data_IF_599250442871
#
_entry.id   IF_599250442871
#
_cell.length_a   1.000
_cell.length_b   1.000
_cell.length_c   1.000
_cell.angle_alpha   90.00
_cell.angle_beta   90.00
_cell.angle_gamma   90.00
#
_symmetry.space_group_name_H-M   'P 1'
#
loop_
_entity.id
_entity.type
_entity.pdbx_description
1 polymer ?
#
# COMPACT_ATOMS: atom_id res chain seq x y z
N UNK A 1 17.02 84.19 -113.55
CA UNK A 1 15.91 83.29 -112.86
C UNK A 1 17.26 82.44 -111.43
N UNK A 2 18.19 83.45 -110.92
CA UNK A 2 18.59 83.04 -109.88
C UNK A 2 17.84 83.51 -108.30
N UNK A 3 17.45 84.14 -108.49
CA UNK A 3 16.90 84.52 -106.86
C UNK A 3 15.84 83.80 -106.14
N UNK A 4 14.92 83.13 -107.77
CA UNK A 4 13.53 82.33 -106.81
C UNK A 4 14.08 80.92 -106.40
N UNK A 5 15.21 80.41 -106.59
CA UNK A 5 15.22 79.06 -106.23
C UNK A 5 16.09 79.37 -104.83
N UNK A 6 17.27 80.09 -104.31
CA UNK A 6 17.85 80.31 -103.25
C UNK A 6 16.54 80.44 -102.01
N UNK A 7 15.96 81.60 -102.36
CA UNK A 7 14.55 81.38 -101.27
C UNK A 7 13.36 80.16 -100.98
N UNK A 8 13.55 79.21 -102.01
CA UNK A 8 12.46 78.25 -101.78
C UNK A 8 13.67 76.85 -100.99
N UNK A 9 14.50 76.79 -101.19
CA UNK A 9 15.93 76.25 -100.45
C UNK A 9 15.88 76.56 -99.19
N UNK A 10 16.14 77.96 -99.09
CA UNK A 10 16.02 78.40 -97.89
C UNK A 10 14.70 78.11 -96.69
N UNK A 11 13.45 78.40 -97.15
CA UNK A 11 12.51 77.78 -96.73
C UNK A 11 12.50 76.43 -96.71
N UNK A 12 13.04 75.57 -97.34
CA UNK A 12 12.99 73.94 -97.17
C UNK A 12 14.05 74.01 -95.95
N UNK A 13 15.06 74.71 -95.55
CA UNK A 13 15.77 74.55 -94.34
C UNK A 13 15.34 74.83 -93.10
N UNK A 14 14.69 76.15 -92.89
CA UNK A 14 13.77 76.65 -92.30
C UNK A 14 13.11 75.43 -91.52
N UNK A 15 12.20 74.72 -92.80
CA UNK A 15 10.81 73.66 -92.28
C UNK A 15 11.65 72.04 -92.00
N UNK A 16 13.12 72.11 -92.59
CA UNK A 16 13.85 70.96 -92.20
C UNK A 16 14.11 71.41 -90.61
N UNK A 17 14.61 72.53 -89.95
CA UNK A 17 15.41 72.49 -89.17
C UNK A 17 14.45 72.35 -88.05
N UNK A 18 13.05 72.98 -88.24
CA UNK A 18 11.99 72.94 -87.21
C UNK A 18 11.28 71.85 -87.13
N UNK A 19 11.26 70.91 -87.93
CA UNK A 19 10.86 69.07 -87.92
C UNK A 19 11.99 68.41 -87.11
N UNK A 20 13.37 68.67 -86.98
CA UNK A 20 14.20 67.69 -86.37
C UNK A 20 14.19 68.49 -84.79
N UNK A 21 13.88 70.23 -84.60
CA UNK A 21 13.86 70.89 -83.20
C UNK A 21 12.15 69.55 -82.82
N UNK A 22 11.34 69.84 -83.07
CA UNK A 22 10.19 69.28 -82.97
C UNK A 22 10.45 67.88 -82.58
N UNK A 23 11.37 67.25 -83.42
CA UNK A 23 11.27 65.43 -83.49
C UNK A 23 12.43 65.59 -82.04
N UNK A 24 13.73 66.18 -82.11
CA UNK A 24 14.28 66.36 -80.47
C UNK A 24 13.47 66.60 -79.68
N UNK A 25 12.52 67.37 -79.29
CA UNK A 25 11.72 67.51 -78.59
C UNK A 25 10.66 66.31 -78.04
N UNK A 26 10.12 65.44 -78.96
CA UNK A 26 9.52 64.40 -78.98
C UNK A 26 10.20 63.27 -78.55
N UNK A 27 11.13 63.31 -78.86
CA UNK A 27 12.39 62.01 -78.41
C UNK A 27 12.47 62.37 -76.85
N UNK A 28 13.10 63.36 -76.74
CA UNK A 28 13.34 64.26 -75.22
C UNK A 28 12.03 63.48 -74.38
N UNK A 29 11.05 64.11 -74.76
CA UNK A 29 9.65 63.52 -73.82
C UNK A 29 9.72 62.31 -73.63
N UNK A 30 9.63 61.17 -75.16
CA UNK A 30 9.55 60.30 -75.07
C UNK A 30 10.51 59.66 -74.23
N UNK A 31 11.82 60.15 -73.55
CA UNK A 31 12.54 58.91 -73.19
C UNK A 31 12.44 59.55 -71.82
N UNK A 32 12.32 60.99 -71.21
CA UNK A 32 11.43 61.21 -70.34
C UNK A 32 10.30 60.54 -69.43
N UNK A 33 9.61 60.16 -70.13
CA UNK A 33 8.31 59.21 -70.21
C UNK A 33 8.35 57.92 -70.20
N UNK A 34 9.69 57.22 -70.57
CA UNK A 34 10.29 55.96 -70.34
C UNK A 34 10.96 55.67 -69.12
N UNK A 35 12.00 56.51 -68.78
CA UNK A 35 12.26 56.66 -67.28
C UNK A 35 11.84 56.42 -66.51
N UNK A 36 10.40 57.43 -66.39
CA UNK A 36 9.14 57.51 -65.20
C UNK A 36 8.93 56.55 -64.90
N UNK A 37 8.30 56.01 -66.29
CA UNK A 37 7.96 54.01 -66.54
C UNK A 37 8.48 53.31 -65.83
N UNK A 38 9.70 53.41 -65.92
CA UNK A 38 10.83 52.32 -65.65
C UNK A 38 10.94 52.70 -63.88
N UNK A 39 11.00 54.03 -63.79
CA UNK A 39 11.18 54.41 -61.84
C UNK A 39 9.98 53.92 -60.78
N UNK A 40 8.30 54.34 -61.45
CA UNK A 40 7.55 53.63 -61.22
C UNK A 40 7.47 51.87 -61.02
N UNK A 41 7.45 51.25 -62.39
CA UNK A 41 7.91 49.55 -61.91
C UNK A 41 8.91 48.93 -61.39
N UNK A 42 10.46 49.54 -60.97
CA UNK A 42 10.96 49.94 -59.58
C UNK A 42 10.52 49.86 -58.67
N UNK A 43 9.72 50.75 -58.25
CA UNK A 43 9.13 51.07 -56.51
C UNK A 43 7.79 49.96 -56.59
N UNK A 44 6.86 49.24 -58.13
CA UNK A 44 6.17 48.27 -57.77
C UNK A 44 7.26 47.37 -57.37
N UNK A 45 7.81 46.86 -57.86
CA UNK A 45 9.16 45.86 -58.13
C UNK A 45 9.20 45.59 -56.56
N UNK A 46 10.06 46.27 -55.48
CA UNK A 46 10.43 46.64 -54.80
C UNK A 46 9.43 46.33 -53.58
N UNK A 47 8.18 46.82 -54.04
CA UNK A 47 7.04 46.66 -52.68
C UNK A 47 6.58 45.48 -52.66
N UNK A 48 6.38 44.70 -54.05
CA UNK A 48 6.13 43.23 -54.10
C UNK A 48 7.29 42.29 -53.52
N UNK A 49 8.32 42.66 -53.82
CA UNK A 49 9.70 41.55 -53.01
C UNK A 49 9.31 42.03 -51.70
N UNK A 50 8.93 43.19 -51.61
CA UNK A 50 9.09 42.93 -49.45
C UNK A 50 7.77 42.20 -49.00
N UNK A 51 7.18 42.34 -49.58
CA UNK A 51 5.41 41.82 -49.45
C UNK A 51 5.75 40.33 -49.31
N UNK A 52 6.31 39.69 -50.65
CA UNK A 52 6.77 38.32 -50.46
C UNK A 52 7.65 37.97 -49.67
N UNK A 53 8.83 38.63 -48.56
CA UNK A 53 9.66 38.77 -47.78
C UNK A 53 8.87 38.40 -46.12
N UNK A 54 7.98 39.36 -46.45
CA UNK A 54 7.22 39.08 -45.08
C UNK A 54 6.09 38.35 -44.98
N UNK A 55 5.62 38.11 -45.95
CA UNK A 55 4.82 36.72 -46.13
C UNK A 55 5.85 35.30 -45.78
N UNK A 56 6.71 35.19 -46.22
CA UNK A 56 7.42 33.80 -46.52
C UNK A 56 7.92 34.07 -44.93
N UNK A 57 8.26 34.72 -44.22
CA UNK A 57 8.70 35.11 -42.54
C UNK A 57 7.57 35.13 -41.99
N UNK A 58 6.34 35.10 -42.28
CA UNK A 58 5.11 34.85 -41.38
C UNK A 58 4.42 33.80 -41.61
N UNK A 59 5.10 33.23 -42.78
CA UNK A 59 4.69 31.41 -43.15
C UNK A 59 5.38 30.38 -42.35
N UNK A 60 6.62 31.08 -42.46
CA UNK A 60 8.03 30.09 -41.35
C UNK A 60 7.83 30.10 -39.90
N UNK A 61 6.89 31.56 -39.55
CA UNK A 61 6.79 31.79 -37.60
C UNK A 61 5.16 30.40 -37.73
N UNK A 62 4.67 31.03 -38.64
CA UNK A 62 3.32 30.08 -38.40
C UNK A 62 3.85 28.43 -38.68
N UNK A 63 4.41 27.97 -39.38
CA UNK A 63 5.10 26.90 -39.17
C UNK A 63 5.57 26.30 -37.70
N UNK A 64 6.29 26.84 -37.30
CA UNK A 64 7.18 26.99 -35.90
C UNK A 64 6.03 26.66 -34.88
N UNK A 65 5.31 27.77 -34.83
CA UNK A 65 4.28 27.89 -33.68
C UNK A 65 3.33 26.37 -34.10
N UNK A 66 2.94 26.00 -35.06
CA UNK A 66 2.08 24.80 -35.24
C UNK A 66 3.27 23.78 -34.63
N UNK A 67 4.10 23.47 -34.96
CA UNK A 67 4.98 22.41 -34.65
C UNK A 67 5.63 22.31 -33.19
N UNK A 68 5.36 23.29 -32.25
CA UNK A 68 5.26 23.31 -31.30
C UNK A 68 4.14 23.51 -30.30
N UNK A 69 3.20 23.58 -31.00
CA UNK A 69 2.08 23.24 -30.47
C UNK A 69 1.75 21.37 -30.30
N UNK A 70 1.83 21.40 -31.88
CA UNK A 70 1.98 19.58 -31.97
C UNK A 70 2.71 18.93 -30.73
N UNK A 71 3.80 19.38 -29.92
CA UNK A 71 4.68 18.72 -29.26
C UNK A 71 4.11 19.42 -27.78
N UNK A 72 3.55 20.53 -27.72
CA UNK A 72 3.01 20.90 -26.22
C UNK A 72 1.98 19.76 -26.33
N UNK A 73 0.79 19.65 -27.27
CA UNK A 73 -0.01 18.60 -27.02
C UNK A 73 0.16 16.83 -26.71
N UNK A 74 1.20 16.66 -27.52
CA UNK A 74 1.89 15.33 -27.27
C UNK A 74 2.72 15.11 -25.89
N UNK A 75 3.00 15.75 -25.56
CA UNK A 75 3.58 16.13 -23.82
C UNK A 75 2.36 16.17 -22.50
N UNK A 76 1.56 17.18 -23.03
CA UNK A 76 -0.02 17.33 -22.27
C UNK A 76 -0.34 15.26 -21.75
N UNK A 77 -0.67 14.59 -23.16
CA UNK A 77 -1.25 13.51 -23.54
C UNK A 77 0.28 12.77 -22.19
N UNK A 78 1.30 12.59 -22.40
CA UNK A 78 2.58 12.01 -21.72
C UNK A 78 1.83 12.03 -20.34
N UNK A 79 2.01 13.34 -19.64
CA UNK A 79 1.69 13.99 -18.37
C UNK A 79 0.02 13.75 -17.92
N UNK A 80 -1.09 13.11 -18.63
CA UNK A 80 -1.81 12.77 -18.21
C UNK A 80 -1.39 10.97 -17.56
N UNK A 81 -0.93 10.81 -18.76
CA UNK A 81 -0.89 8.89 -18.38
C UNK A 81 -0.10 8.88 -17.26
N UNK A 82 0.68 9.66 -16.93
CA UNK A 82 1.86 9.58 -16.12
C UNK A 82 0.88 10.10 -14.43
N UNK A 83 0.15 10.77 -14.85
CA UNK A 83 -0.52 11.14 -13.39
C UNK A 83 -1.41 9.94 -13.23
N UNK A 84 -2.11 9.46 -14.18
CA UNK A 84 -2.86 8.08 -14.16
C UNK A 84 -2.62 6.98 -13.19
N UNK A 85 -0.93 6.79 -14.09
CA UNK A 85 -0.02 6.02 -13.52
C UNK A 85 -0.28 6.03 -11.93
N UNK A 86 0.27 7.03 -11.80
CA UNK A 86 1.20 7.54 -10.46
C UNK A 86 -0.04 7.31 -9.01
N UNK A 87 -1.58 7.78 -9.70
CA UNK A 87 -2.75 7.33 -9.02
C UNK A 87 -3.33 6.05 -8.51
N UNK A 88 -2.84 4.89 -9.77
CA UNK A 88 -2.80 4.07 -9.57
C UNK A 88 -2.19 3.31 -8.58
N UNK A 89 -0.63 3.56 -8.44
CA UNK A 89 0.46 3.29 -7.60
C UNK A 89 0.25 3.67 -6.22
N UNK A 90 -0.26 5.26 -5.83
CA UNK A 90 -0.37 4.95 -4.60
C UNK A 90 -1.55 4.31 -4.15
N UNK A 91 -2.70 4.12 -5.02
CA UNK A 91 -3.45 2.87 -4.05
C UNK A 91 -2.55 2.01 -3.98
N UNK A 92 -2.31 1.00 -4.77
CA UNK A 92 -1.56 -0.37 -4.49
C UNK A 92 -0.60 0.33 -3.40
N UNK A 93 -0.06 1.33 -3.05
CA UNK A 93 0.88 1.22 -1.93
C UNK A 93 0.07 1.06 -0.81
N UNK A 94 -1.03 2.07 -0.95
CA UNK A 94 -2.28 2.47 0.54
C UNK A 94 -2.70 0.86 0.96
N UNK A 95 -2.89 0.00 -0.02
CA UNK A 95 -3.40 -1.21 -0.17
C UNK A 95 -2.54 -2.32 0.76
N UNK A 96 -1.66 -1.85 0.16
CA UNK A 96 -0.20 -2.68 0.45
C UNK A 96 0.33 -2.54 2.14
N UNK A 97 -0.11 -1.18 2.16
CA UNK A 97 0.05 -0.81 3.39
C UNK A 97 -1.01 -1.57 4.98
N UNK A 98 -1.80 -1.38 4.01
CA UNK A 98 -3.13 -2.01 4.79
C UNK A 98 -3.17 -3.32 4.82
N UNK A 99 -2.42 -4.68 3.87
CA UNK A 99 -2.69 -5.67 4.26
C UNK A 99 -1.16 -5.86 5.01
N UNK A 100 -0.27 -4.88 5.26
CA UNK A 100 0.74 -5.46 6.39
C UNK A 100 0.47 -4.73 7.60
N UNK A 101 -0.35 -3.92 7.70
CA UNK A 101 -1.01 -3.72 9.36
C UNK A 101 -1.86 -5.03 9.78
N UNK A 102 -2.70 -4.98 8.94
CA UNK A 102 -3.66 -6.47 8.77
C UNK A 102 -2.69 -7.72 9.55
N UNK A 103 -1.60 -7.86 8.94
CA UNK A 103 -0.42 -9.31 8.93
C UNK A 103 0.31 -9.01 10.79
N UNK A 104 0.57 -7.58 10.46
CA UNK A 104 1.08 -6.90 11.91
C UNK A 104 0.28 -7.50 13.04
N UNK A 105 -1.38 -6.77 13.26
CA UNK A 105 -2.12 -7.25 14.22
C UNK A 105 -2.29 -8.87 14.50
N UNK A 106 -2.58 -9.60 12.92
CA UNK A 106 -2.94 -11.03 13.54
C UNK A 106 -1.46 -11.93 13.48
N UNK A 107 -0.27 -11.35 13.79
CA UNK A 107 0.80 -11.60 14.50
C UNK A 107 0.54 -11.10 15.77
N UNK A 108 0.65 -10.62 15.87
CA UNK A 108 0.54 -9.78 17.20
C UNK A 108 -0.69 -10.67 17.83
N UNK A 109 -1.53 -10.97 17.72
CA UNK A 109 -2.35 -11.55 18.78
C UNK A 109 -2.06 -12.94 18.43
N UNK A 110 -1.58 -13.52 17.43
CA UNK A 110 -1.11 -15.57 17.63
C UNK A 110 -0.04 -15.30 18.66
N UNK A 111 1.16 -14.44 18.56
CA UNK A 111 1.96 -14.17 19.65
C UNK A 111 1.18 -14.06 21.38
N UNK A 112 0.45 -13.56 20.89
CA UNK A 112 -0.23 -13.15 22.92
C UNK A 112 -1.13 -14.41 22.87
N UNK A 113 -2.02 -15.18 21.93
CA UNK A 113 -2.20 -16.55 22.32
C UNK A 113 -1.01 -17.46 22.76
N UNK A 114 -0.10 -17.61 21.77
CA UNK A 114 1.11 -18.83 22.10
C UNK A 114 1.70 -18.40 23.73
N UNK A 115 1.91 -17.11 24.37
CA UNK A 115 2.34 -16.56 24.80
C UNK A 115 1.32 -17.21 26.35
N UNK A 116 0.01 -16.92 25.90
CA UNK A 116 -0.72 -17.12 27.26
C UNK A 116 -0.99 -18.65 27.08
N UNK A 117 -0.99 -19.15 26.06
CA UNK A 117 -0.84 -20.84 26.25
C UNK A 117 0.61 -21.11 26.95
N UNK A 118 1.36 -20.77 26.64
CA UNK A 118 3.13 -20.94 27.45
C UNK A 118 2.79 -20.66 29.43
N UNK A 119 2.86 -19.45 29.41
CA UNK A 119 1.77 -18.74 30.60
C UNK A 119 0.66 -19.85 31.42
N UNK A 120 -0.51 -20.31 30.60
CA UNK A 120 -0.86 -21.47 31.20
C UNK A 120 -0.39 -21.89 32.22
N UNK A 121 0.53 -22.62 31.59
CA UNK A 121 1.56 -23.98 31.80
C UNK A 121 2.56 -23.86 32.42
N UNK A 122 2.93 -22.72 33.04
CA UNK A 122 4.13 -22.11 33.32
C UNK A 122 4.54 -23.50 34.55
N UNK A 123 3.85 -23.70 35.04
CA UNK A 123 4.20 -25.27 36.19
C UNK A 123 4.78 -26.13 35.47
N UNK A 124 4.46 -26.46 34.23
CA UNK A 124 4.95 -27.62 33.28
C UNK A 124 6.17 -27.18 32.53
N UNK A 125 6.96 -26.07 32.67
CA UNK A 125 7.93 -25.45 31.54
C UNK A 125 8.88 -26.86 31.22
N UNK A 126 9.20 -26.78 30.43
CA UNK A 126 10.52 -27.74 29.83
C UNK A 126 11.69 -26.60 30.39
N UNK A 127 13.03 -26.89 30.42
CA UNK A 127 14.26 -25.79 30.37
C UNK A 127 14.10 -25.18 28.94
N UNK A 128 13.63 -25.84 27.65
CA UNK A 128 13.45 -24.80 26.36
C UNK A 128 12.40 -23.73 26.64
N UNK A 129 11.03 -23.90 27.39
CA UNK A 129 10.14 -23.06 27.76
C UNK A 129 10.23 -22.03 28.19
N UNK A 130 11.54 -22.15 29.37
CA UNK A 130 12.68 -21.18 30.29
C UNK A 130 12.76 -20.80 29.53
N UNK A 131 13.85 -21.20 28.38
CA UNK A 131 14.38 -20.08 27.57
C UNK A 131 13.85 -18.95 26.24
N UNK A 132 12.82 -19.67 26.31
CA UNK A 132 11.57 -18.99 25.63
C UNK A 132 11.54 -17.85 26.38
N UNK A 133 10.60 -18.28 27.20
CA UNK A 133 10.08 -17.56 28.18
C UNK A 133 11.06 -15.87 28.44
N UNK A 134 12.44 -16.64 28.88
CA UNK A 134 13.37 -15.74 29.30
C UNK A 134 13.69 -14.30 27.74
N UNK A 135 13.90 -15.02 26.59
CA UNK A 135 14.37 -14.21 25.47
C UNK A 135 13.03 -13.66 25.37
N UNK A 136 12.03 -13.86 25.48
CA UNK A 136 10.81 -13.08 25.31
C UNK A 136 10.85 -11.75 26.07
N UNK A 137 11.11 -11.99 27.47
CA UNK A 137 10.94 -10.89 28.41
C UNK A 137 12.26 -10.06 27.60
N UNK A 138 12.91 -10.27 27.28
CA UNK A 138 14.73 -9.79 27.37
C UNK A 138 14.74 -9.66 25.65
N UNK A 139 13.59 -9.81 24.76
CA UNK A 139 13.70 -9.18 23.33
C UNK A 139 15.25 -9.97 22.21
N UNK A 140 15.70 -11.41 23.24
CA UNK A 140 16.75 -11.53 22.17
C UNK A 140 16.64 -12.60 21.64
N UNK A 141 17.44 -12.41 20.62
CA UNK A 141 17.33 -13.40 19.51
C UNK A 141 17.30 -15.04 19.60
N UNK A 142 17.41 -15.94 18.53
CA UNK A 142 17.35 -17.23 18.48
C UNK A 142 18.36 -18.20 19.09
N UNK A 143 19.73 -17.49 19.02
CA UNK A 143 20.78 -18.03 19.71
C UNK A 143 20.49 -17.49 21.15
N UNK A 144 20.49 -16.32 21.67
CA UNK A 144 20.40 -16.30 22.71
C UNK A 144 19.31 -17.01 23.32
N UNK A 145 17.83 -17.29 23.00
CA UNK A 145 16.77 -18.18 23.45
C UNK A 145 17.25 -19.91 23.62
N UNK A 146 18.29 -20.11 22.83
CA UNK A 146 18.51 -21.39 22.79
C UNK A 146 20.14 -21.45 24.03
N UNK A 147 20.44 -20.23 24.25
CA UNK A 147 21.34 -20.48 25.23
C UNK A 147 20.83 -20.44 26.57
N UNK A 148 19.90 -20.19 26.66
CA UNK A 148 18.94 -19.47 27.90
C UNK A 148 18.38 -21.28 28.35
N UNK A 149 17.40 -21.94 27.16
CA UNK A 149 17.17 -23.00 27.49
C UNK A 149 18.49 -24.16 27.90
N UNK A 150 19.64 -24.29 27.11
CA UNK A 150 20.65 -25.07 27.75
C UNK A 150 21.42 -24.18 28.92
N UNK A 151 21.65 -23.49 29.55
CA UNK A 151 21.47 -22.86 30.81
C UNK A 151 20.84 -24.27 32.07
N UNK A 152 19.37 -23.44 31.84
CA UNK A 152 18.20 -24.03 32.85
C UNK A 152 18.25 -25.82 32.48
N UNK A 153 18.55 -26.21 31.08
CA UNK A 153 18.97 -27.50 31.39
C UNK A 153 20.14 -28.38 31.59
N UNK A 154 21.01 -27.56 31.93
CA UNK A 154 22.33 -28.22 32.65
C UNK A 154 22.12 -27.73 33.96
N UNK A 155 21.57 -27.12 34.39
CA UNK A 155 21.23 -26.22 35.84
C UNK A 155 20.12 -27.48 36.47
N UNK A 156 19.82 -28.45 35.36
CA UNK A 156 18.43 -28.87 36.00
C UNK A 156 17.07 -28.03 36.43
N UNK A 157 17.19 -26.84 35.86
CA UNK A 157 16.00 -25.82 36.32
C UNK A 157 14.59 -26.51 36.31
N UNK A 158 13.96 -26.34 36.67
CA UNK A 158 12.11 -26.58 36.29
C UNK A 158 11.14 -25.25 36.50
N UNK A 159 10.02 -25.19 36.61
CA UNK A 159 9.10 -24.38 36.59
C UNK A 159 9.45 -23.87 38.31
N UNK A 160 9.39 -25.25 39.47
CA UNK A 160 9.18 -24.79 41.00
C UNK A 160 10.24 -24.83 41.19
N UNK A 161 11.90 -24.97 40.87
CA UNK A 161 12.83 -24.46 41.12
C UNK A 161 13.55 -22.73 40.94
N UNK A 162 12.83 -22.46 39.74
CA UNK A 162 12.06 -20.73 39.33
C UNK A 162 11.62 -20.06 40.45
N UNK A 163 10.50 -20.73 41.57
CA UNK A 163 10.22 -19.81 42.61
C UNK A 163 10.56 -19.75 43.72
N UNK A 164 12.05 -20.36 43.69
CA UNK A 164 13.10 -20.18 44.86
C UNK A 164 14.07 -19.18 44.51
N UNK A 165 14.15 -18.79 43.22
CA UNK A 165 14.96 -17.71 42.75
C UNK A 165 14.90 -16.62 42.99
N UNK A 166 15.84 -15.72 43.90
CA UNK A 166 15.96 -14.51 44.08
C UNK A 166 16.24 -13.37 42.58
N UNK A 167 15.81 -12.45 43.35
CA UNK A 167 16.07 -11.21 41.43
C UNK A 167 17.83 -11.53 41.29
N UNK A 168 18.58 -11.97 42.35
CA UNK A 168 20.22 -11.83 42.27
C UNK A 168 20.48 -13.39 41.76
N UNK A 169 19.71 -14.24 42.31
CA UNK A 169 20.28 -15.84 41.69
C UNK A 169 19.48 -15.81 40.16
N UNK A 170 18.77 -15.04 39.79
CA UNK A 170 17.92 -14.99 38.02
C UNK A 170 19.06 -14.84 37.43
N UNK A 171 20.06 -13.70 38.19
CA UNK A 171 21.03 -12.85 37.34
C UNK A 171 21.94 -13.95 37.25
N UNK A 172 22.51 -14.16 38.60
CA UNK A 172 23.92 -15.46 38.59
C UNK A 172 23.49 -16.77 37.66
N UNK A 173 22.11 -17.56 37.76
CA UNK A 173 22.17 -18.93 37.01
C UNK A 173 21.88 -18.39 36.14
N UNK A 174 21.20 -17.40 35.45
CA UNK A 174 21.20 -17.51 33.64
C UNK A 174 22.07 -16.36 33.09
N UNK A 175 23.32 -16.00 34.06
CA UNK A 175 24.41 -14.87 33.63
C UNK A 175 23.93 -13.93 32.66
N UNK A 176 22.75 -13.07 33.70
CA UNK A 176 22.51 -12.02 32.58
C UNK A 176 23.26 -10.99 33.02
N UNK A 177 24.01 -10.18 32.31
CA UNK A 177 24.85 -9.24 32.46
C UNK A 177 23.85 -8.21 33.09
N UNK A 178 22.68 -7.66 32.83
CA UNK A 178 22.47 -6.40 33.77
C UNK A 178 21.14 -7.31 34.99
N UNK A 179 21.39 -6.73 36.28
CA UNK A 179 20.33 -6.67 37.17
C UNK A 179 19.27 -6.36 36.73
N UNK A 180 19.15 -5.44 36.11
CA UNK A 180 17.65 -4.76 35.54
C UNK A 180 17.03 -5.77 34.87
N UNK A 181 17.80 -6.55 34.09
CA UNK A 181 17.11 -7.46 32.78
C UNK A 181 16.92 -9.03 33.86
N UNK A 182 17.60 -9.53 34.69
CA UNK A 182 17.07 -10.17 35.91
C UNK A 182 15.94 -9.77 36.98
N UNK A 183 15.69 -8.33 36.89
CA UNK A 183 14.45 -7.98 37.94
C UNK A 183 13.23 -8.00 36.54
N UNK A 184 13.34 -7.85 35.53
CA UNK A 184 12.66 -7.29 34.62
C UNK A 184 11.75 -9.06 34.31
N UNK A 185 12.62 -10.34 33.83
CA UNK A 185 12.67 -11.71 33.84
C UNK A 185 11.75 -11.94 35.71
N UNK A 186 12.59 -11.37 36.41
CA UNK A 186 11.75 -11.97 37.41
C UNK A 186 10.50 -11.76 37.83
N UNK A 187 10.19 -10.41 37.70
CA UNK A 187 8.91 -9.78 37.92
C UNK A 187 8.29 -10.10 37.00
N UNK A 188 8.62 -10.22 35.86
CA UNK A 188 7.19 -10.87 34.80
C UNK A 188 7.32 -12.40 35.29
N UNK A 189 8.13 -13.08 35.50
CA UNK A 189 7.68 -14.70 36.54
C UNK A 189 6.49 -14.31 37.16
N UNK A 190 6.63 -14.01 38.86
CA UNK A 190 6.34 -13.43 39.27
C UNK A 190 4.75 -12.94 38.72
N UNK A 191 4.47 -12.30 37.59
CA UNK A 191 3.09 -12.16 37.54
C UNK A 191 2.37 -13.07 37.32
N UNK A 192 3.30 -14.42 35.93
CA UNK A 192 2.72 -14.95 35.24
C UNK A 192 1.98 -15.94 36.09
N UNK A 193 2.66 -15.73 37.62
CA UNK A 193 2.45 -17.29 38.48
C UNK A 193 1.33 -16.90 39.36
N UNK A 194 1.14 -15.26 39.45
CA UNK A 194 0.00 -14.59 40.47
C UNK A 194 -0.86 -14.33 39.13
N UNK A 195 -0.88 -14.25 38.32
CA UNK A 195 -2.14 -13.92 37.35
C UNK A 195 -2.94 -16.01 36.80
N UNK A 196 -1.64 -16.32 36.80
CA UNK A 196 -2.13 -18.12 36.74
C UNK A 196 -2.05 -18.64 37.41
N UNK A 197 -2.36 -18.20 38.95
CA UNK A 197 -2.18 -19.02 40.55
C UNK A 197 -2.93 -20.17 40.03
N UNK A 198 -2.44 -21.78 40.47
CA UNK A 198 -2.53 -22.96 40.56
C UNK A 198 -3.83 -23.32 41.30
N UNK A 199 -3.87 -22.18 42.27
CA UNK A 199 -5.15 -22.21 43.39
C UNK A 199 -6.62 -22.51 42.93
N UNK A 200 -6.55 -22.14 41.24
CA UNK A 200 -8.56 -22.85 40.74
C UNK A 200 -8.50 -24.13 40.00
N UNK A 201 -7.02 -24.29 39.76
CA UNK A 201 -6.68 -25.95 38.52
C UNK A 201 -6.22 -26.54 38.96
N UNK A 202 -5.71 -27.07 40.41
CA UNK A 202 -5.48 -28.01 40.77
C UNK A 202 -6.58 -29.34 41.38
N UNK A 203 -7.61 -28.04 41.80
CA UNK A 203 -8.99 -28.88 42.43
C UNK A 203 -9.88 -29.11 40.70
N UNK A 204 -9.60 -28.50 39.84
CA UNK A 204 -10.31 -28.68 38.31
C UNK A 204 -9.82 -29.66 37.45
N UNK A 205 -8.30 -29.73 37.48
CA UNK A 205 -7.82 -30.43 36.72
C UNK A 205 -7.46 -32.12 37.26
N UNK A 206 -7.75 -32.05 38.44
CA UNK A 206 -7.57 -33.28 39.77
C UNK A 206 -8.93 -34.07 39.40
N UNK A 207 -10.43 -32.62 39.53
CA UNK A 207 -11.69 -33.23 39.28
C UNK A 207 -11.96 -33.71 37.85
N UNK A 208 -11.12 -32.94 36.96
CA UNK A 208 -11.55 -33.23 35.12
C UNK A 208 -10.93 -34.50 35.01
N UNK A 209 -9.98 -34.80 35.25
CA UNK A 209 -9.28 -36.70 35.29
C UNK A 209 -10.41 -37.55 35.49
N UNK A 210 -11.05 -37.38 36.13
CA UNK A 210 -12.56 -38.44 36.75
C UNK A 210 -13.69 -38.45 36.50
N UNK A 211 -13.72 -37.15 34.85
CA UNK A 211 -14.70 -37.03 34.25
C UNK A 211 -15.29 -37.59 33.19
N UNK A 212 -15.99 -38.83 33.01
CA UNK A 212 -16.15 -39.06 31.84
C UNK A 212 -15.89 -38.29 30.79
N UNK A 213 -15.57 -38.37 29.32
CA UNK A 213 -15.04 -37.24 28.36
C UNK A 213 -16.58 -36.96 27.79
N UNK A 214 -17.48 -37.80 27.59
CA UNK A 214 -19.09 -37.48 27.42
C UNK A 214 -19.95 -36.43 28.23
N UNK A 215 -19.14 -36.29 29.09
CA UNK A 215 -19.96 -34.84 30.03
C UNK A 215 -19.47 -33.48 29.80
N UNK A 216 -18.10 -33.62 29.04
CA UNK A 216 -17.42 -32.82 28.45
C UNK A 216 -17.86 -31.72 27.08
N UNK A 217 -18.27 -30.35 27.12
CA UNK A 217 -18.19 -29.85 26.09
C UNK A 217 -17.22 -29.68 24.81
N UNK A 218 -17.33 -30.11 23.70
CA UNK A 218 -16.23 -30.06 22.92
C UNK A 218 -15.29 -28.93 22.58
N UNK A 219 -16.34 -28.01 22.90
CA UNK A 219 -16.01 -26.35 22.63
C UNK A 219 -15.51 -25.93 23.76
N UNK A 220 -15.85 -26.05 24.96
CA UNK A 220 -15.28 -25.18 26.20
C UNK A 220 -14.44 -26.13 26.87
N UNK A 221 -14.75 -27.16 26.87
CA UNK A 221 -13.74 -28.22 27.27
C UNK A 221 -14.15 -28.38 28.88
N UNK A 222 -15.08 -27.68 29.60
CA UNK A 222 -15.93 -27.95 30.28
C UNK A 222 -16.87 -28.52 30.90
N UNK A 223 -17.61 -29.27 32.03
CA UNK A 223 -19.20 -30.12 32.22
C UNK A 223 -20.40 -29.30 31.66
N UNK A 224 -20.43 -30.02 30.78
CA UNK A 224 -22.23 -29.52 30.38
C UNK A 224 -22.77 -29.27 31.09
N UNK A 225 -23.51 -27.56 31.30
CA UNK A 225 -24.61 -27.28 32.37
C UNK A 225 -25.82 -27.72 32.11
N UNK A 226 -25.76 -27.34 30.39
CA UNK A 226 -27.22 -27.79 29.51
C UNK A 226 -26.69 -28.08 28.36
N UNK A 227 -26.39 -29.42 28.10
CA UNK A 227 -26.46 -29.93 27.01
C UNK A 227 -27.59 -30.59 25.79
N UNK A 228 -26.73 -29.94 24.73
CA UNK A 228 -27.81 -29.63 23.70
C UNK A 228 -27.24 -30.62 22.15
N UNK A 229 -28.04 -31.03 21.73
CA UNK A 229 -27.81 -31.87 20.52
C UNK A 229 -27.36 -30.68 19.35
N UNK A 230 -26.73 -30.89 18.91
CA UNK A 230 -26.48 -30.03 17.48
C UNK A 230 -26.65 -30.78 16.05
N UNK A 231 -26.85 -30.62 14.65
CA UNK A 231 -27.34 -31.21 13.33
C UNK A 231 -26.29 -31.46 13.40
N UNK A 232 -24.85 -32.06 13.59
CA UNK A 232 -23.73 -32.73 13.47
C UNK A 232 -23.86 -33.87 14.19
N UNK A 233 -24.90 -34.07 15.41
CA UNK A 233 -25.27 -35.22 15.94
C UNK A 233 -24.13 -34.98 17.55
N UNK A 234 -23.43 -34.17 17.48
CA UNK A 234 -22.62 -33.99 18.71
C UNK A 234 -22.92 -32.87 19.68
N UNK A 235 -23.02 -33.58 20.94
CA UNK A 235 -23.73 -32.90 22.43
C UNK A 235 -22.62 -31.73 22.35
N UNK A 236 -23.42 -30.28 22.91
CA UNK A 236 -22.71 -29.42 23.51
C UNK A 236 -22.81 -28.78 24.54
N UNK A 237 -22.28 -27.78 25.61
CA UNK A 237 -23.16 -27.22 26.05
C UNK A 237 -23.48 -26.06 25.23
N UNK A 238 -25.34 -25.69 25.71
CA UNK A 238 -25.88 -24.77 24.98
C UNK A 238 -25.05 -22.98 24.99
N UNK A 239 -24.52 -22.51 25.49
CA UNK A 239 -23.96 -21.39 26.00
C UNK A 239 -22.96 -21.20 24.93
N UNK A 240 -21.79 -22.51 25.08
CA UNK A 240 -21.07 -22.75 24.35
C UNK A 240 -21.19 -22.88 22.90
N UNK A 241 -22.17 -23.23 21.93
CA UNK A 241 -22.54 -23.63 20.67
C UNK A 241 -23.03 -22.32 20.35
N UNK A 242 -23.91 -21.12 21.00
CA UNK A 242 -25.09 -20.88 20.72
C UNK A 242 -23.62 -19.27 20.53
N UNK A 243 -22.41 -19.24 21.30
CA UNK A 243 -21.86 -18.05 21.32
C UNK A 243 -20.66 -18.36 20.13
N UNK A 244 -20.41 -19.82 19.89
CA UNK A 244 -18.68 -19.86 18.73
C UNK A 244 -19.62 -20.45 17.53
N UNK A 245 -20.90 -20.75 17.52
CA UNK A 245 -21.23 -22.03 16.29
C UNK A 245 -20.98 -20.98 15.04
N UNK A 246 -21.20 -19.70 14.90
CA UNK A 246 -20.32 -18.72 13.55
C UNK A 246 -19.09 -18.88 13.27
N UNK A 247 -18.28 -19.04 14.04
CA UNK A 247 -16.88 -19.03 14.09
C UNK A 247 -16.32 -20.55 14.07
N UNK A 248 -17.03 -21.58 13.94
CA UNK A 248 -16.62 -22.72 13.74
C UNK A 248 -15.95 -23.22 12.07
N UNK A 249 -15.50 -23.93 11.93
CA UNK A 249 -15.12 -24.48 10.57
C UNK A 249 -16.15 -24.74 9.91
N UNK A 250 -16.84 -25.50 10.32
CA UNK A 250 -17.73 -26.14 10.07
C UNK A 250 -19.69 -25.91 10.13
N UNK A 251 -19.07 -24.15 10.26
CA UNK A 251 -20.53 -23.49 10.54
C UNK A 251 -21.58 -24.30 9.88
N UNK A 252 -21.55 -23.90 9.06
CA UNK A 252 -22.38 -24.66 7.46
C UNK A 252 -23.42 -25.83 8.11
N UNK A 253 -22.81 -27.14 8.60
CA UNK A 253 -23.23 -28.02 8.59
C UNK A 253 -24.00 -27.91 10.21
N UNK A 254 -23.78 -26.99 10.58
CA UNK A 254 -25.02 -26.43 12.02
C UNK A 254 -26.23 -26.15 11.94
N UNK A 255 -26.17 -24.96 11.24
CA UNK A 255 -27.49 -24.45 11.11
C UNK A 255 -28.45 -25.22 9.53
N UNK A 256 -29.58 -24.83 9.74
CA UNK A 256 -30.66 -25.30 8.74
C UNK A 256 -31.48 -23.96 8.30
N UNK A 257 -31.50 -23.18 7.58
CA UNK A 257 -32.15 -22.31 7.01
C UNK A 257 -31.52 -20.93 7.62
N UNK A 258 -30.54 -20.97 7.85
CA UNK A 258 -29.48 -19.81 8.91
C UNK A 258 -30.23 -19.69 10.21
N UNK A 259 -30.81 -20.86 10.74
CA UNK A 259 -31.21 -20.66 12.05
C UNK A 259 -30.09 -22.24 12.48
N UNK A 260 -29.78 -21.85 13.83
CA UNK A 260 -29.25 -22.97 14.73
C UNK A 260 -30.03 -23.49 15.34
N UNK A 261 -29.99 -24.80 15.17
CA UNK A 261 -31.01 -26.23 15.78
C UNK A 261 -30.19 -26.59 16.45
N UNK A 262 -31.30 -26.60 17.95
CA UNK A 262 -30.89 -27.48 18.88
C UNK A 262 -31.75 -28.03 19.46
N UNK A 263 -31.72 -29.34 20.11
CA UNK A 263 -32.30 -30.16 20.89
C UNK A 263 -31.64 -30.36 21.98
N UNK A 264 -32.30 -30.57 23.35
CA UNK A 264 -31.99 -30.80 24.94
C UNK A 264 -31.78 -32.41 24.92
N UNK A 265 -30.41 -32.42 25.44
CA UNK A 265 -30.00 -33.78 25.46
C UNK A 265 -29.93 -34.07 26.87
N UNK A 266 -31.67 -34.05 27.20
CA UNK A 266 -31.82 -34.58 28.77
C UNK A 266 -31.30 -35.62 28.99
N UNK A 267 -31.67 -37.17 28.42
CA UNK A 267 -30.71 -38.29 29.20
C UNK A 267 -29.23 -37.92 29.66
N UNK A 268 -28.37 -37.11 28.98
CA UNK A 268 -27.28 -36.84 29.16
C UNK A 268 -26.84 -35.61 29.96
N UNK A 269 -27.85 -34.82 30.52
CA UNK A 269 -28.09 -33.43 31.51
C UNK A 269 -28.40 -34.51 32.91
N UNK A 270 -29.07 -35.45 33.18
CA UNK A 270 -29.35 -36.14 33.82
C UNK A 270 -28.24 -36.97 34.50
N UNK A 271 -27.67 -37.65 33.59
CA UNK A 271 -26.08 -38.47 33.85
C UNK A 271 -25.40 -37.56 34.64
N UNK A 272 -25.32 -35.99 34.32
CA UNK A 272 -24.34 -35.17 34.65
C UNK A 272 -24.62 -34.89 36.08
N UNK A 273 -26.09 -34.67 36.29
CA UNK A 273 -26.31 -34.17 37.55
C UNK A 273 -26.42 -35.60 38.37
N UNK A 274 -26.35 -36.28 38.25
CA UNK A 274 -26.58 -37.64 38.48
C UNK A 274 -24.76 -37.85 39.53
N UNK A 275 -23.88 -37.77 38.63
CA UNK A 275 -22.45 -37.47 38.33
C UNK A 275 -21.86 -36.16 39.48
N UNK A 276 -22.22 -35.34 39.58
CA UNK A 276 -22.02 -33.84 39.98
C UNK A 276 -22.64 -34.17 41.83
N UNK A 277 -24.16 -35.06 41.89
CA UNK A 277 -24.51 -35.31 43.27
C UNK A 277 -24.01 -36.27 43.88
N UNK A 278 -23.24 -37.45 43.26
CA UNK A 278 -22.02 -38.02 43.83
C UNK A 278 -20.95 -37.96 44.31
N UNK A 279 -20.50 -37.11 43.58
CA UNK A 279 -19.12 -36.06 43.90
C UNK A 279 -18.87 -34.97 45.12
N UNK A 280 -20.71 -34.74 45.52
CA UNK A 280 -21.03 -33.58 46.97
C UNK A 280 -20.70 -34.72 48.13
#
# INVERSE_FOLDING_TARGET
MKKGHVSRMEKSLDQCSKINEDAQKLFAEKKSQKEQSKCELEKALSKYTRSIEEWNSSFIDAKRVAAEKEKEESLMTNIRSLKELNESLMKSCSDLSAQMDNLKKKNNQFLEQCLNDLYSKWYEWSPSDIGIFIGYVLKSDKKQIQHFGDIAKTNQMDSKSLLQLSKKDWMDVFNLEKFNDACCVHNTFSRIRDEFSITDNVNQIAYMKDVPKEYLCPLSKAIMKDPVIARDRVTYDRESIVSKASELVNASTLFENGELKLVPNLALRHRIDEFLKAKQ
#
